data_IF_612325654534
#
_entry.id   IF_612325654534
#
_cell.length_a   1.000
_cell.length_b   1.000
_cell.length_c   1.000
_cell.angle_alpha   90.00
_cell.angle_beta   90.00
_cell.angle_gamma   90.00
#
_symmetry.space_group_name_H-M   'P 1'
#
loop_
_entity.id
_entity.type
_entity.pdbx_description
1 polymer ?
#
# COMPACT_ATOMS: atom_id res chain seq x y z
N UNK A 1 29.51 -11.29 12.33
CA UNK A 1 28.02 -11.78 12.69
C UNK A 1 27.40 -11.25 13.50
N UNK A 2 28.71 -11.94 15.04
CA UNK A 2 28.50 -11.58 16.40
C UNK A 2 28.46 -10.19 16.78
N UNK A 3 29.17 -9.13 15.90
CA UNK A 3 29.09 -7.54 16.01
C UNK A 3 27.90 -7.36 15.88
N UNK A 4 26.97 -7.44 14.77
CA UNK A 4 25.80 -6.68 14.24
C UNK A 4 24.56 -7.63 15.12
N UNK A 5 25.02 -8.77 15.83
CA UNK A 5 23.95 -9.10 17.09
C UNK A 5 23.69 -8.37 18.03
N UNK A 6 25.07 -7.55 18.69
CA UNK A 6 25.52 -6.64 19.43
C UNK A 6 24.59 -4.70 19.84
N UNK A 7 24.70 -5.28 17.98
CA UNK A 7 24.68 -3.25 17.56
C UNK A 7 22.87 -3.45 18.34
N UNK A 8 22.22 -2.23 18.71
CA UNK A 8 20.99 -1.87 19.00
C UNK A 8 20.22 -1.50 18.01
N UNK A 9 21.12 -0.98 16.75
CA UNK A 9 20.51 -0.23 15.34
C UNK A 9 20.18 -1.26 14.43
N UNK A 10 20.88 -2.32 14.35
CA UNK A 10 20.22 -3.95 13.85
C UNK A 10 19.07 -4.20 14.40
N UNK A 11 18.89 -4.44 15.17
CA UNK A 11 17.46 -4.64 15.79
C UNK A 11 16.41 -3.94 15.87
N UNK A 12 16.74 -2.89 15.74
CA UNK A 12 15.67 -1.28 15.23
C UNK A 12 15.12 -1.43 13.62
N UNK A 13 16.13 -1.68 13.08
CA UNK A 13 15.88 -2.01 11.82
C UNK A 13 14.95 -3.17 11.35
N UNK A 14 15.56 -4.53 11.89
CA UNK A 14 14.61 -5.43 12.09
C UNK A 14 13.07 -5.44 12.36
N UNK A 15 12.48 -4.51 13.41
CA UNK A 15 11.42 -4.35 13.91
C UNK A 15 10.72 -3.55 13.65
N UNK A 16 11.34 -2.33 12.82
CA UNK A 16 11.44 -1.95 11.71
C UNK A 16 10.71 -2.12 10.50
N UNK A 17 11.61 -3.07 9.74
CA UNK A 17 11.33 -4.15 8.38
C UNK A 17 10.18 -5.15 8.99
N UNK A 18 9.70 -5.54 10.11
CA UNK A 18 8.35 -6.76 10.49
C UNK A 18 7.36 -5.52 10.33
N UNK A 19 7.37 -4.37 11.06
CA UNK A 19 6.46 -3.66 10.80
C UNK A 19 5.61 -3.23 9.25
N UNK A 20 6.64 -2.87 8.55
CA UNK A 20 6.15 -2.62 7.03
C UNK A 20 5.96 -4.13 6.43
N UNK A 21 6.78 -4.84 6.90
CA UNK A 21 5.93 -6.37 6.00
C UNK A 21 4.59 -6.55 6.59
N UNK A 22 4.62 -6.50 7.65
CA UNK A 22 2.97 -6.39 8.52
C UNK A 22 1.99 -5.81 7.88
N UNK A 23 2.43 -4.04 7.54
CA UNK A 23 1.52 -3.63 6.65
C UNK A 23 0.88 -3.50 5.16
N UNK A 24 1.50 -4.63 4.92
CA UNK A 24 1.68 -5.16 3.56
C UNK A 24 0.32 -5.77 3.18
N UNK A 25 -0.38 -6.93 4.92
CA UNK A 25 -1.34 -6.95 4.19
C UNK A 25 -3.02 -5.99 4.50
N UNK A 26 -2.37 -4.67 5.12
CA UNK A 26 -3.50 -3.82 4.90
C UNK A 26 -3.35 -3.28 3.76
N UNK A 27 -2.71 -3.18 2.76
CA UNK A 27 -2.25 -2.62 1.27
C UNK A 27 -2.90 -3.78 0.76
N UNK A 28 -3.03 -5.26 1.10
CA UNK A 28 -3.44 -6.09 0.28
C UNK A 28 -4.88 -6.41 0.46
N UNK A 29 -5.54 -5.82 1.43
CA UNK A 29 -6.90 -5.52 1.70
C UNK A 29 -7.36 -4.67 0.68
N UNK A 30 -6.84 -3.83 0.94
CA UNK A 30 -7.27 -2.17 -0.04
C UNK A 30 -7.11 -2.57 -1.36
N UNK A 31 -5.66 -2.90 -2.23
CA UNK A 31 -5.82 -3.59 -3.32
C UNK A 31 -6.85 -4.44 -4.23
N UNK A 32 -7.26 -5.70 -2.96
CA UNK A 32 -7.90 -6.40 -3.16
C UNK A 32 -9.95 -5.72 -3.48
N UNK A 33 -10.16 -5.01 -2.42
CA UNK A 33 -11.03 -4.41 -2.06
C UNK A 33 -11.07 -3.05 -3.48
N UNK A 34 -10.30 -2.46 -4.22
CA UNK A 34 -9.82 -1.96 -5.80
C UNK A 34 -10.64 -2.80 -6.30
N UNK A 35 -9.68 -3.25 -6.66
CA UNK A 35 -9.94 -4.34 -7.86
C UNK A 35 -11.14 -5.01 -8.01
N UNK A 36 -11.99 -5.43 -6.72
CA UNK A 36 -13.28 -6.06 -6.85
C UNK A 36 -14.06 -5.18 -7.43
N UNK A 37 -14.07 -3.89 -7.07
CA UNK A 37 -14.65 -2.48 -7.65
C UNK A 37 -14.12 -2.29 -8.64
N UNK A 38 -13.24 -2.27 -9.13
CA UNK A 38 -13.22 -2.08 -10.59
C UNK A 38 -13.74 -3.55 -11.24
N UNK A 39 -13.42 -4.37 -11.08
CA UNK A 39 -13.95 -5.31 -12.07
C UNK A 39 -15.46 -5.84 -12.28
N UNK A 40 -16.04 -4.76 -11.22
CA UNK A 40 -17.56 -4.72 -11.38
C UNK A 40 -17.88 -3.52 -12.85
N UNK A 41 -19.05 -3.72 -13.60
CA UNK A 41 -19.12 -2.88 -14.37
C UNK A 41 -19.90 -1.43 -13.66
N UNK A 42 -18.71 -0.51 -13.57
CA UNK A 42 -19.02 1.03 -12.89
C UNK A 42 -18.45 1.81 -13.76
N UNK A 43 -19.31 3.09 -14.49
CA UNK A 43 -19.17 4.41 -14.83
C UNK A 43 -17.76 4.67 -14.79
N UNK A 44 -17.09 4.90 -15.91
CA UNK A 44 -15.70 5.66 -16.24
C UNK A 44 -14.81 4.32 -15.78
N UNK A 45 -14.78 3.48 -15.94
CA UNK A 45 -13.94 2.17 -14.82
C UNK A 45 -12.32 2.38 -15.99
N UNK A 46 -12.29 2.92 -16.93
CA UNK A 46 -11.00 3.18 -18.13
C UNK A 46 -10.66 4.08 -17.26
N UNK A 47 -11.17 5.44 -17.17
CA UNK A 47 -10.89 6.42 -15.86
C UNK A 47 -10.00 5.81 -14.47
N UNK A 48 -11.00 5.21 -13.92
CA UNK A 48 -10.12 4.96 -12.85
C UNK A 48 -9.10 3.98 -12.46
N UNK A 49 -8.79 2.94 -13.73
CA UNK A 49 -7.93 2.31 -14.04
C UNK A 49 -6.49 2.72 -14.51
N UNK A 50 -6.72 4.30 -15.04
CA UNK A 50 -5.63 5.06 -15.56
C UNK A 50 -4.97 5.73 -14.34
N UNK A 51 -5.99 6.81 -13.25
CA UNK A 51 -5.70 7.41 -12.47
C UNK A 51 -5.21 6.67 -11.39
N UNK A 52 -5.96 5.33 -11.16
CA UNK A 52 -5.25 4.56 -10.23
C UNK A 52 -3.17 4.05 -10.46
N UNK A 53 -3.45 4.21 -11.49
CA UNK A 53 -1.50 3.67 -11.97
C UNK A 53 -0.85 4.65 -11.88
N UNK A 54 -1.17 6.16 -11.82
CA UNK A 54 -0.51 6.85 -11.84
C UNK A 54 0.64 7.06 -10.90
N UNK A 55 0.41 6.94 -9.54
CA UNK A 55 1.40 7.07 -8.66
C UNK A 55 2.67 6.10 -8.72
N UNK A 56 2.47 4.82 -9.54
CA UNK A 56 3.26 3.77 -9.99
C UNK A 56 4.35 4.31 -11.11
N UNK A 57 3.83 4.85 -11.81
CA UNK A 57 4.86 5.39 -12.62
C UNK A 57 5.76 6.53 -12.07
N UNK A 58 5.84 7.21 -10.90
CA UNK A 58 6.73 7.77 -10.25
C UNK A 58 7.73 6.80 -9.51
N UNK A 59 9.03 7.55 -10.17
CA UNK A 59 9.96 6.57 -9.27
C UNK A 59 10.02 7.39 -7.16
N UNK A 60 10.63 6.18 -6.86
CA UNK A 60 10.37 6.16 -5.76
C UNK A 60 11.09 7.56 -4.89
N UNK A 61 12.20 8.11 -5.12
CA UNK A 61 12.96 9.71 -5.20
C UNK A 61 11.53 10.73 -5.52
N UNK A 62 11.35 10.41 -6.53
CA UNK A 62 9.81 11.67 -6.96
C UNK A 62 8.71 11.39 -5.89
N UNK A 63 8.39 10.30 -5.46
CA UNK A 63 7.46 10.12 -4.77
C UNK A 63 7.79 11.42 -3.37
N UNK A 64 9.31 10.80 -2.84
CA UNK A 64 9.73 11.43 -1.77
C UNK A 64 9.62 13.08 -1.56
N UNK A 65 10.46 13.50 -2.75
CA UNK A 65 10.29 14.91 -3.25
C UNK A 65 8.63 15.59 -3.37
N UNK A 66 8.44 14.75 -3.78
CA UNK A 66 6.90 15.54 -3.94
C UNK A 66 5.63 14.92 -3.02
N UNK A 67 5.86 13.88 -2.63
CA UNK A 67 4.76 13.98 -1.44
C UNK A 67 5.24 13.96 0.05
N UNK A 68 6.32 13.61 0.47
CA UNK A 68 7.03 13.69 1.46
C UNK A 68 7.81 15.11 1.42
N UNK A 69 8.24 15.93 1.14
CA UNK A 69 9.17 17.04 1.23
C UNK A 69 8.16 18.05 0.41
N UNK A 70 7.11 18.20 -0.41
CA UNK A 70 6.11 19.41 -1.08
C UNK A 70 5.16 18.97 -0.47
N UNK A 71 4.37 18.13 -0.48
CA UNK A 71 2.78 17.99 -0.09
C UNK A 71 2.60 18.35 1.35
N UNK A 72 3.71 17.14 2.25
CA UNK A 72 3.56 16.95 3.91
C UNK A 72 4.22 17.63 4.33
N UNK A 73 5.11 19.48 3.72
CA UNK A 73 6.10 20.44 4.81
C UNK A 73 5.06 20.99 5.39
N UNK A 74 5.28 21.40 6.53
CA UNK A 74 4.95 21.95 7.34
C UNK A 74 4.50 23.24 7.67
N UNK A 75 4.93 23.54 6.89
CA UNK A 75 4.96 25.49 6.44
C UNK A 75 4.20 25.65 5.51
N UNK A 76 4.22 24.75 4.00
CA UNK A 76 3.78 25.56 2.89
C UNK A 76 2.88 24.37 2.33
N UNK A 77 2.93 22.86 2.71
CA UNK A 77 2.21 21.18 2.14
C UNK A 77 1.38 21.61 2.04
N UNK A 78 0.02 21.52 0.44
CA UNK A 78 -0.97 21.77 0.59
C UNK A 78 -1.83 20.48 1.27
N UNK A 79 -1.34 19.68 2.17
CA UNK A 79 -1.97 18.58 2.55
C UNK A 79 -2.48 19.27 3.82
N UNK A 80 -0.96 19.98 4.65
CA UNK A 80 -0.59 20.72 6.16
C UNK A 80 -2.04 21.82 5.86
N UNK A 81 -1.79 22.62 4.90
CA UNK A 81 -3.03 23.67 5.10
C UNK A 81 -4.57 23.34 4.80
N UNK A 82 -5.02 22.35 3.95
CA UNK A 82 -5.97 21.64 4.22
C UNK A 82 -6.44 20.82 5.70
N UNK A 83 -5.50 20.29 6.64
CA UNK A 83 -5.68 19.61 7.70
C UNK A 83 -6.13 21.55 9.08
N UNK A 84 -5.22 22.38 8.25
CA UNK A 84 -5.28 23.89 9.40
C UNK A 84 -6.47 24.29 8.85
N UNK A 85 -7.12 24.08 7.78
CA UNK A 85 -8.57 25.05 7.53
C UNK A 85 -10.06 23.88 7.90
N UNK A 86 -9.55 22.47 8.37
CA UNK A 86 -10.42 21.64 8.62
C UNK A 86 -10.23 21.81 10.89
N UNK A 87 -9.12 22.67 11.17
CA UNK A 87 -9.59 22.49 12.53
C UNK A 87 -8.26 21.73 13.14
N UNK A 88 -7.56 21.44 12.11
CA UNK A 88 -6.39 20.53 12.87
C UNK A 88 -5.17 21.12 13.26
N UNK A 89 -4.48 21.07 13.99
CA UNK A 89 -2.69 21.83 14.23
C UNK A 89 -1.90 21.34 13.74
N UNK A 90 -1.42 21.78 13.02
CA UNK A 90 -0.55 21.69 11.95
C UNK A 90 0.28 20.31 12.33
N UNK A 91 -0.37 19.28 11.74
CA UNK A 91 0.39 17.98 11.43
C UNK A 91 1.62 18.16 11.11
N UNK A 92 2.97 17.81 12.26
CA UNK A 92 4.55 17.78 11.60
C UNK A 92 5.04 15.76 11.46
N UNK A 93 4.24 16.01 10.40
CA UNK A 93 4.34 14.10 9.38
C UNK A 93 5.33 13.77 10.13
N UNK A 94 6.68 14.35 10.37
CA UNK A 94 8.03 13.63 10.31
C UNK A 94 8.63 14.16 11.60
N UNK A 95 8.12 15.12 12.61
CA UNK A 95 8.59 15.28 14.25
C UNK A 95 8.34 14.11 15.30
N UNK A 96 7.74 13.11 14.90
CA UNK A 96 7.50 12.00 15.57
C UNK A 96 8.73 10.66 15.02
N UNK A 97 9.12 9.13 15.66
CA UNK A 97 8.70 8.33 15.42
C UNK A 97 7.80 7.48 14.75
N UNK A 98 6.74 7.83 15.34
CA UNK A 98 5.72 6.79 15.14
C UNK A 98 4.68 7.39 13.69
N UNK A 99 4.98 8.79 13.94
CA UNK A 99 4.35 9.84 12.97
C UNK A 99 4.93 9.91 11.45
N UNK A 100 6.56 9.54 11.62
CA UNK A 100 7.39 9.70 10.51
C UNK A 100 7.26 8.29 9.92
N UNK A 101 7.20 6.84 10.73
CA UNK A 101 7.11 5.62 9.88
C UNK A 101 5.39 5.42 9.34
N UNK A 102 4.67 6.00 9.72
CA UNK A 102 2.84 6.14 9.20
C UNK A 102 3.26 6.65 8.33
N UNK A 103 3.59 7.83 7.98
CA UNK A 103 3.95 8.98 6.73
C UNK A 103 4.62 8.07 5.78
N UNK A 104 5.53 7.25 6.03
CA UNK A 104 6.63 6.93 5.06
C UNK A 104 5.42 5.83 4.56
N UNK A 105 5.18 4.78 5.36
CA UNK A 105 4.05 3.95 4.82
C UNK A 105 3.33 3.97 3.78
N UNK A 106 2.20 5.64 4.47
CA UNK A 106 1.05 5.68 3.19
C UNK A 106 1.55 6.50 1.99
N UNK A 107 3.03 6.95 2.31
CA UNK A 107 3.63 7.35 0.62
C UNK A 107 3.93 6.11 0.03
N UNK A 108 4.46 5.66 0.25
CA UNK A 108 4.96 3.79 0.09
C UNK A 108 3.93 2.90 -0.33
N UNK A 109 2.58 3.09 0.43
CA UNK A 109 1.37 2.26 0.11
C UNK A 109 0.86 2.86 -0.96
N UNK A 110 0.57 4.45 -1.15
CA UNK A 110 -0.20 5.06 -2.24
C UNK A 110 0.84 4.81 -3.31
N UNK A 111 1.71 4.13 -3.68
CA UNK A 111 2.82 4.60 -4.91
C UNK A 111 2.43 2.49 -5.22
N UNK A 112 2.19 1.70 -4.22
CA UNK A 112 2.17 0.47 -5.12
C UNK A 112 1.24 -0.46 -4.43
N UNK A 113 0.52 0.34 -3.96
CA UNK A 113 -0.93 -0.72 -3.76
C UNK A 113 -1.42 -0.74 -5.45
N UNK A 114 -1.35 0.42 -6.51
CA UNK A 114 -2.23 0.08 -7.48
C UNK A 114 -1.60 -1.56 -8.42
N UNK A 115 -0.44 -1.33 -8.42
CA UNK A 115 0.51 -2.78 -8.69
C UNK A 115 -0.16 -3.74 -8.12
N UNK A 116 -0.71 -4.10 -6.72
CA UNK A 116 -1.49 -5.34 -6.39
C UNK A 116 -2.83 -5.49 -7.12
N UNK A 117 -3.49 -4.07 -6.86
CA UNK A 117 -4.81 -4.21 -7.35
C UNK A 117 -4.42 -4.71 -9.27
N UNK A 118 -3.85 -4.31 -9.41
CA UNK A 118 -3.82 -4.36 -10.98
C UNK A 118 -3.57 -6.27 -11.00
N UNK A 119 -3.29 -6.96 -10.34
CA UNK A 119 -2.07 -8.18 -10.39
C UNK A 119 -3.62 -8.99 -9.80
N UNK A 120 -4.45 -8.59 -8.95
CA UNK A 120 -5.48 -9.03 -8.05
C UNK A 120 -6.51 -8.89 -9.47
N UNK A 121 -6.89 -8.02 -10.14
CA UNK A 121 -8.20 -7.41 -11.26
C UNK A 121 -7.48 -8.74 -12.30
N UNK A 122 -6.12 -8.72 -12.74
CA UNK A 122 -6.48 -10.11 -13.68
C UNK A 122 -6.41 -10.99 -13.60
N UNK A 123 -5.93 -11.74 -11.96
CA UNK A 123 -6.73 -12.78 -11.63
C UNK A 123 -8.17 -12.94 -11.82
N UNK A 124 -8.81 -12.32 -10.84
CA UNK A 124 -10.29 -12.24 -10.97
C UNK A 124 -10.54 -11.97 -12.24
N UNK A 125 -10.64 -11.48 -13.35
CA UNK A 125 -10.72 -11.51 -14.76
C UNK A 125 -10.33 -12.93 -15.11
N UNK A 126 -9.82 -13.55 -14.46
CA UNK A 126 -9.10 -15.00 -15.56
C UNK A 126 -9.93 -15.97 -14.45
N UNK A 127 -11.01 -15.70 -13.67
CA UNK A 127 -11.80 -16.90 -12.82
C UNK A 127 -12.62 -17.23 -13.82
N UNK A 128 -13.01 -18.56 -14.31
CA UNK A 128 -13.78 -19.29 -14.92
C UNK A 128 -15.30 -19.10 -14.48
N UNK A 129 -16.19 -18.52 -15.46
CA UNK A 129 -17.56 -17.81 -15.79
C UNK A 129 -18.70 -18.86 -14.87
N UNK A 130 -18.43 -20.27 -15.68
CA UNK A 130 -19.14 -21.29 -15.64
C UNK A 130 -18.94 -21.64 -14.32
N UNK A 131 -18.29 -21.40 -13.10
CA UNK A 131 -18.40 -21.85 -11.89
C UNK A 131 -18.43 -20.50 -11.12
N UNK A 132 -19.24 -19.23 -11.13
CA UNK A 132 -19.71 -18.25 -10.86
C UNK A 132 -20.78 -17.97 -11.34
N UNK A 133 -21.16 -18.26 -12.45
CA UNK A 133 -22.79 -18.74 -12.88
C UNK A 133 -23.18 -20.02 -12.27
N UNK A 134 -22.36 -21.31 -11.86
CA UNK A 134 -23.48 -22.49 -11.26
C UNK A 134 -23.44 -21.99 -9.74
N UNK A 135 -22.59 -20.82 -9.23
CA UNK A 135 -23.03 -20.77 -7.56
C UNK A 135 -23.97 -20.15 -7.33
N UNK A 136 -24.05 -19.21 -8.47
CA UNK A 136 -25.57 -18.13 -8.53
C UNK A 136 -26.52 -18.87 -8.64
N UNK A 137 -26.58 -20.29 -9.66
CA UNK A 137 -27.98 -20.99 -9.77
C UNK A 137 -27.93 -21.27 -8.31
N UNK A 138 -27.15 -22.06 -7.65
CA UNK A 138 -27.05 -22.56 -6.63
C UNK A 138 -27.61 -21.67 -5.40
N UNK A 139 -27.24 -20.13 -5.71
CA UNK A 139 -28.62 -19.39 -4.95
C UNK A 139 -27.57 -18.74 -3.57
N UNK A 140 -25.92 -19.35 -4.18
CA UNK A 140 -25.28 -18.48 -3.32
C UNK A 140 -25.00 -16.79 -3.22
N UNK A 141 -25.25 -16.27 -2.07
CA UNK A 141 -25.26 -14.74 -1.62
C UNK A 141 -23.98 -14.06 -2.45
N UNK A 142 -23.30 -12.80 -2.38
CA UNK A 142 -22.26 -12.32 -2.55
C UNK A 142 -21.25 -12.76 -1.67
N UNK A 143 -21.53 -13.06 -0.17
CA UNK A 143 -20.70 -13.01 0.62
C UNK A 143 -19.70 -14.33 0.68
N UNK A 144 -20.84 -15.60 0.55
CA UNK A 144 -20.45 -16.94 0.73
C UNK A 144 -19.71 -17.04 -0.64
N UNK A 145 -20.24 -16.33 -1.48
CA UNK A 145 -19.26 -16.34 -2.77
C UNK A 145 -17.93 -16.12 -3.34
N UNK A 146 -17.74 -14.75 -2.31
CA UNK A 146 -16.52 -14.10 -2.56
C UNK A 146 -15.65 -15.15 -1.34
N UNK A 147 -16.22 -15.71 0.22
CA UNK A 147 -15.13 -16.35 0.34
C UNK A 147 -14.80 -17.54 0.54
N UNK A 148 -15.92 -18.35 -0.32
CA UNK A 148 -15.79 -19.95 -0.27
C UNK A 148 -15.54 -20.51 -1.45
N UNK A 149 -15.55 -19.30 -2.77
CA UNK A 149 -15.11 -19.78 -4.40
C UNK A 149 -14.26 -18.62 -4.97
N UNK A 150 -15.06 -17.28 -5.16
CA UNK A 150 -13.36 -16.25 -5.43
C UNK A 150 -12.18 -16.56 -4.28
N UNK A 151 -12.27 -15.89 -3.03
CA UNK A 151 -10.89 -16.25 -2.80
C UNK A 151 -9.97 -17.15 -2.84
N UNK A 152 -10.75 -18.24 -2.37
CA UNK A 152 -9.74 -19.11 -2.57
C UNK A 152 -9.24 -20.06 -3.98
N UNK A 153 -9.74 -19.55 -5.13
CA UNK A 153 -9.34 -19.69 -6.40
C UNK A 153 -8.23 -18.40 -6.74
N UNK A 154 -8.37 -17.51 -5.74
CA UNK A 154 -7.45 -16.07 -6.26
C UNK A 154 -6.00 -16.64 -5.07
N UNK A 155 -5.99 -17.44 -3.82
CA UNK A 155 -4.59 -17.22 -3.70
C UNK A 155 -3.82 -17.73 -4.04
N UNK A 156 -3.64 -18.45 -5.06
CA UNK A 156 -2.05 -18.52 -5.88
C UNK A 156 -1.59 -16.94 -6.59
N UNK A 157 -2.80 -16.22 -7.04
CA UNK A 157 -2.56 -14.67 -7.10
C UNK A 157 -2.47 -13.92 -6.19
N UNK A 158 -3.48 -14.25 -5.21
CA UNK A 158 -3.00 -13.05 -4.09
C UNK A 158 -1.56 -13.23 -3.13
N UNK A 159 -0.98 -14.82 -2.86
CA UNK A 159 0.14 -14.82 -2.68
C UNK A 159 1.25 -14.47 -3.50
N UNK A 160 1.17 -14.51 -4.78
CA UNK A 160 2.23 -14.07 -5.29
C UNK A 160 2.33 -12.42 -5.50
N UNK A 161 1.10 -11.93 -5.63
CA UNK A 161 1.30 -10.29 -5.01
C UNK A 161 1.99 -9.92 -3.73
N UNK A 162 1.20 -10.44 -2.65
CA UNK A 162 1.93 -10.38 -0.97
C UNK A 162 3.50 -10.81 -1.25
N UNK A 163 3.83 -11.79 -1.78
CA UNK A 163 5.43 -12.16 -2.14
C UNK A 163 6.27 -11.00 -2.59
N UNK A 164 6.03 -10.33 -3.96
CA UNK A 164 6.57 -9.53 -4.61
C UNK A 164 6.15 -8.04 -4.16
N UNK A 165 5.21 -8.19 -3.33
CA UNK A 165 5.19 -6.69 -2.73
C UNK A 165 6.37 -6.43 -0.99
N UNK A 166 6.50 -7.67 -0.32
CA UNK A 166 7.65 -7.76 0.72
C UNK A 166 8.96 -7.39 0.02
N UNK A 167 8.57 -8.43 -1.04
CA UNK A 167 10.54 -7.85 -1.82
C UNK A 167 10.24 -6.45 -1.99
N UNK A 168 9.60 -5.74 -2.52
CA UNK A 168 9.24 -4.37 -2.72
C UNK A 168 9.54 -3.61 -1.67
N UNK A 169 9.39 -4.12 -0.48
CA UNK A 169 8.94 -3.23 0.80
C UNK A 169 10.60 -3.36 1.40
N UNK A 170 11.23 -4.47 1.09
CA UNK A 170 12.62 -4.73 2.12
C UNK A 170 13.46 -3.58 0.85
N UNK A 171 12.60 -2.96 -0.02
CA UNK A 171 13.83 -1.86 -0.74
C UNK A 171 13.47 -0.80 -0.38
N UNK A 172 12.79 -0.61 0.63
CA UNK A 172 11.71 0.87 1.03
C UNK A 172 12.91 1.70 1.02
N UNK A 173 13.81 1.55 1.50
CA UNK A 173 15.66 2.87 1.83
C UNK A 173 15.17 3.64 1.00
N UNK A 174 15.05 3.87 -0.21
CA UNK A 174 15.23 4.79 -1.03
C UNK A 174 14.09 5.85 -0.55
N UNK A 175 13.07 5.55 0.03
CA UNK A 175 11.90 6.76 0.55
C UNK A 175 12.41 7.06 2.07
N UNK A 176 13.03 6.12 2.63
CA UNK A 176 13.52 6.54 4.22
C UNK A 176 14.64 7.51 4.03
N UNK A 177 15.50 7.28 3.24
CA UNK A 177 16.96 8.00 3.09
C UNK A 177 16.29 9.33 2.57
N UNK A 178 15.76 9.31 1.28
CA UNK A 178 15.65 10.90 0.92
C UNK A 178 14.52 11.55 1.80
N UNK A 179 13.02 11.15 2.56
CA UNK A 179 12.25 11.87 3.30
C UNK A 179 12.80 12.38 4.46
N UNK A 180 13.59 11.39 5.39
CA UNK A 180 13.88 11.26 6.80
C UNK A 180 15.27 11.08 7.19
N UNK A 181 16.06 10.82 6.13
CA UNK A 181 17.36 10.37 6.39
C UNK A 181 17.74 9.72 7.42
N UNK A 182 16.37 7.76 8.01
CA UNK A 182 16.91 7.46 9.01
C UNK A 182 15.60 7.74 10.12
N UNK A 183 15.36 9.13 9.64
CA UNK A 183 14.30 9.93 10.83
C UNK A 183 14.60 9.97 11.99
N UNK A 184 13.69 10.52 12.88
CA UNK A 184 14.13 11.15 14.08
C UNK A 184 14.29 10.38 15.27
N UNK A 185 15.80 10.29 15.69
CA UNK A 185 16.20 9.30 16.44
C UNK A 185 16.50 7.79 15.73
N UNK A 186 17.23 7.78 14.57
CA UNK A 186 16.80 6.34 14.07
C UNK A 186 15.76 5.74 13.52
N UNK A 187 14.52 6.48 13.49
CA UNK A 187 13.03 5.69 13.84
C UNK A 187 13.04 4.38 12.43
N UNK A 188 13.21 5.43 11.43
CA UNK A 188 12.25 4.61 10.28
C UNK A 188 13.70 3.92 9.24
#
# INVERSE_FOLDING_TARGET
>A
FYQMLGDPYYWNALYNMLIYIFFVIVEFAIAFGLALLLNANIVARKFFRVSFLLPLMLSPVAVSWMVGKSMLEVRFGPITKLAKTLGWESPAFFSTPEIAKISIMVMDSWTYIPFMMIMLLAGLQGLPKEILEAAKVDGASKWPMFWKIIFPIMLPVSLTAILIRIIFKLKIADIIINVTSGGPGGAT
#
